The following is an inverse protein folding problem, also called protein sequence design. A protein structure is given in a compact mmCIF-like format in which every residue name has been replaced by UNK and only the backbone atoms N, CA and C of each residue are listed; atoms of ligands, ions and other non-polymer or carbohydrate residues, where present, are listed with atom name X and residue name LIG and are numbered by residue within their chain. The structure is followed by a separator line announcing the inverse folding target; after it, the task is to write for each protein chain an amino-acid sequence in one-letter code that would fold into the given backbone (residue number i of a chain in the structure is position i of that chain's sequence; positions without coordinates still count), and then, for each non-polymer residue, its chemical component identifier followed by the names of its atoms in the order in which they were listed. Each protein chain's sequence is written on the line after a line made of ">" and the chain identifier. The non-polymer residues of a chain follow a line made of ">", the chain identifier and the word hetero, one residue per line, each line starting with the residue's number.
data_IF_154879064126
#
_entry.id   IF_154879064126
#
_cell.length_a   1.000
_cell.length_b   1.000
_cell.length_c   1.000
_cell.angle_alpha   90.00
_cell.angle_beta   90.00
_cell.angle_gamma   90.00
#
_symmetry.space_group_name_H-M   'P 1'
#
loop_
_entity.id
_entity.type
_entity.pdbx_description
1 polymer ?
#
# COMPACT_ATOMS: atom_id res chain seq x y z
N UNK A 1 27.96 -9.73 -14.03
CA UNK A 1 26.57 -10.19 -13.49
C UNK A 1 26.07 -9.74 -12.33
N UNK A 2 27.43 -9.09 -11.19
CA UNK A 2 27.11 -8.15 -9.92
C UNK A 2 26.67 -7.29 -9.74
N UNK A 3 27.52 -6.44 -10.72
CA UNK A 3 27.19 -4.78 -11.34
C UNK A 3 25.74 -4.02 -10.73
N UNK A 4 24.83 -4.69 -11.16
CA UNK A 4 23.12 -4.18 -10.96
C UNK A 4 22.81 -4.84 -9.31
N UNK A 5 23.25 -5.29 -8.44
CA UNK A 5 23.10 -6.23 -7.33
C UNK A 5 23.81 -5.55 -6.18
N UNK A 6 23.20 -4.89 -5.26
CA UNK A 6 23.15 -4.16 -3.62
C UNK A 6 23.93 -5.29 -3.18
N UNK A 7 24.71 -5.73 -2.25
CA UNK A 7 25.32 -6.23 -1.86
C UNK A 7 25.52 -5.89 -0.04
N UNK A 8 25.01 -6.47 0.62
CA UNK A 8 25.33 -5.92 1.90
C UNK A 8 25.26 -7.17 3.04
N UNK A 9 26.79 -7.08 3.97
CA UNK A 9 26.63 -8.13 4.38
C UNK A 9 26.60 -7.77 6.21
N UNK A 10 25.72 -8.39 6.93
CA UNK A 10 25.16 -7.79 8.38
C UNK A 10 24.99 -9.25 9.13
N UNK A 11 24.82 -9.00 10.84
CA UNK A 11 24.78 -9.98 11.26
C UNK A 11 23.50 -10.25 10.91
N UNK A 12 23.48 -11.28 10.66
CA UNK A 12 21.55 -12.24 10.09
C UNK A 12 22.03 -13.63 9.87
N UNK A 13 21.16 -14.43 10.15
CA UNK A 13 21.38 -15.90 9.91
C UNK A 13 21.30 -16.13 8.75
N UNK A 14 20.58 -15.69 7.78
CA UNK A 14 20.20 -16.32 6.73
C UNK A 14 20.70 -15.33 5.28
N UNK A 15 20.79 -16.08 4.13
CA UNK A 15 20.86 -15.20 2.76
C UNK A 15 19.57 -14.69 2.17
N UNK A 16 19.50 -13.67 2.21
CA UNK A 16 18.01 -13.03 1.53
C UNK A 16 18.18 -12.08 0.32
N UNK A 17 17.48 -12.69 -0.79
CA UNK A 17 17.58 -11.93 -2.03
C UNK A 17 16.28 -10.84 -2.50
N UNK A 18 16.14 -9.85 -2.82
CA UNK A 18 14.71 -9.43 -2.57
C UNK A 18 14.88 -8.32 -4.15
N UNK A 19 14.21 -8.41 -5.00
CA UNK A 19 13.84 -7.08 -6.18
C UNK A 19 13.12 -6.55 -5.71
N UNK A 20 13.20 -4.82 -5.86
CA UNK A 20 12.21 -4.16 -5.37
C UNK A 20 11.30 -3.63 -6.94
N UNK A 21 10.27 -3.32 -6.55
CA UNK A 21 9.30 -2.85 -7.79
C UNK A 21 10.14 -1.78 -8.58
N UNK A 22 11.21 -1.23 -8.24
CA UNK A 22 12.17 -0.11 -9.23
C UNK A 22 13.19 -0.80 -9.65
N UNK A 23 13.12 -2.39 -9.70
CA UNK A 23 14.33 -3.13 -10.40
C UNK A 23 15.30 -3.26 -9.74
N UNK A 24 15.58 -2.76 -8.79
CA UNK A 24 17.25 -2.71 -7.83
C UNK A 24 16.98 -4.62 -7.48
N UNK A 25 17.91 -5.02 -7.45
CA UNK A 25 18.24 -6.38 -6.73
C UNK A 25 19.06 -6.11 -5.46
N UNK A 26 18.69 -6.45 -4.23
CA UNK A 26 19.28 -6.59 -2.39
C UNK A 26 19.51 -7.74 -2.25
N UNK A 27 20.54 -8.25 -1.87
CA UNK A 27 21.33 -9.52 -1.73
C UNK A 27 22.01 -8.75 -0.45
N UNK A 28 21.31 -9.64 1.04
CA UNK A 28 21.40 -9.37 2.38
C UNK A 28 22.14 -11.09 2.86
N UNK A 29 23.67 -11.17 3.06
CA UNK A 29 24.52 -11.79 3.44
C UNK A 29 24.95 -12.08 5.07
N UNK A 30 25.10 -13.19 5.59
CA UNK A 30 26.34 -13.14 7.07
C UNK A 30 27.21 -12.43 6.88
N UNK A 31 27.99 -11.72 7.54
CA UNK A 31 29.32 -11.05 7.38
C UNK A 31 30.27 -12.45 7.39
N UNK A 32 29.92 -13.62 7.83
CA UNK A 32 30.93 -14.97 7.79
C UNK A 32 31.05 -15.25 6.17
N UNK A 33 30.05 -14.62 5.05
CA UNK A 33 29.81 -15.30 4.02
C UNK A 33 30.59 -14.94 2.82
N UNK A 34 31.37 -16.24 2.27
CA UNK A 34 32.59 -15.62 0.98
C UNK A 34 31.62 -15.31 0.30
N UNK A 35 32.50 -14.46 -0.99
CA UNK A 35 32.50 -13.85 -2.21
C UNK A 35 31.76 -15.04 -3.21
N UNK A 36 32.52 -15.65 -3.70
CA UNK A 36 31.77 -17.10 -4.15
C UNK A 36 30.94 -17.83 -4.19
N UNK A 37 30.17 -17.85 -2.91
CA UNK A 37 29.15 -18.19 -2.15
C UNK A 37 27.99 -17.44 -2.80
N UNK A 38 28.20 -16.38 -2.45
CA UNK A 38 27.31 -14.73 -2.76
C UNK A 38 26.77 -15.14 -4.58
N UNK A 39 27.74 -15.11 -5.25
CA UNK A 39 28.23 -15.19 -6.69
C UNK A 39 27.29 -16.72 -6.92
N UNK A 40 27.33 -17.38 -6.32
CA UNK A 40 26.80 -18.80 -7.07
C UNK A 40 25.45 -18.88 -7.07
N UNK A 41 24.95 -17.88 -5.62
CA UNK A 41 23.25 -17.85 -5.30
C UNK A 41 22.97 -17.32 -5.89
N UNK A 42 23.58 -15.62 -6.68
CA UNK A 42 23.32 -15.05 -7.67
C UNK A 42 23.11 -15.94 -8.92
N UNK A 43 23.68 -16.80 -9.29
CA UNK A 43 24.00 -17.33 -10.69
C UNK A 43 22.93 -18.04 -10.82
N UNK A 44 22.73 -18.45 -9.46
CA UNK A 44 21.77 -20.28 -9.37
C UNK A 44 20.27 -18.90 -9.69
N UNK A 45 20.20 -18.35 -8.63
CA UNK A 45 18.92 -17.09 -9.18
C UNK A 45 18.40 -15.87 -10.01
N UNK A 46 19.45 -16.46 -11.11
CA UNK A 46 19.38 -15.34 -12.16
C UNK A 46 18.00 -15.28 -12.77
N UNK A 47 17.25 -16.48 -13.43
CA UNK A 47 16.46 -16.71 -13.94
C UNK A 47 14.88 -16.27 -13.29
N UNK A 48 15.17 -16.05 -11.39
CA UNK A 48 14.52 -15.65 -10.92
C UNK A 48 14.36 -14.37 -10.52
N UNK A 49 15.40 -13.75 -10.73
CA UNK A 49 15.58 -12.21 -10.42
C UNK A 49 15.04 -11.56 -12.06
N UNK A 50 15.24 -12.25 -13.03
CA UNK A 50 14.90 -11.38 -14.78
C UNK A 50 12.87 -11.55 -14.55
N UNK A 51 12.90 -13.01 -13.86
CA UNK A 51 11.11 -13.01 -13.88
C UNK A 51 10.63 -12.27 -13.00
N UNK A 52 11.11 -11.96 -11.96
CA UNK A 52 10.98 -10.40 -10.98
C UNK A 52 10.90 -9.37 -11.58
N UNK A 53 12.02 -8.90 -11.78
CA UNK A 53 12.07 -7.84 -12.86
C UNK A 53 11.14 -7.66 -13.83
N UNK A 54 10.82 -8.73 -14.84
CA UNK A 54 9.53 -8.52 -15.74
C UNK A 54 8.24 -8.31 -15.04
N UNK A 55 7.91 -9.06 -13.95
CA UNK A 55 6.75 -8.83 -13.23
C UNK A 55 6.66 -7.60 -12.86
N UNK A 56 7.67 -7.04 -12.08
CA UNK A 56 7.57 -5.48 -11.60
C UNK A 56 7.63 -3.91 -13.22
N UNK A 57 8.49 -4.69 -13.69
CA UNK A 57 8.21 -3.78 -15.20
C UNK A 57 6.70 -4.00 -16.19
N UNK A 58 5.58 -5.13 -15.98
CA UNK A 58 4.87 -5.35 -16.08
C UNK A 58 3.99 -4.48 -15.58
N UNK A 59 4.17 -4.13 -14.17
CA UNK A 59 3.26 -3.22 -13.13
C UNK A 59 3.81 -1.47 -12.68
N UNK A 60 4.32 -1.29 -13.93
CA UNK A 60 4.41 0.40 -13.94
C UNK A 60 3.70 1.48 -14.04
N UNK A 61 3.26 1.04 -12.53
CA UNK A 61 1.95 2.66 -12.51
C UNK A 61 2.87 3.47 -12.82
N UNK A 62 2.33 3.89 -14.12
CA UNK A 62 2.41 5.37 -14.34
C UNK A 62 2.07 6.77 -13.26
N UNK A 63 2.99 7.24 -13.03
CA UNK A 63 2.55 8.41 -12.19
C UNK A 63 1.35 9.38 -12.60
N UNK A 64 0.13 9.51 -11.35
CA UNK A 64 -1.16 9.75 -11.69
C UNK A 64 -0.92 11.29 -11.96
N UNK A 65 -1.32 11.67 -12.99
CA UNK A 65 -1.35 13.05 -13.54
C UNK A 65 -2.11 13.88 -13.09
N UNK A 66 -3.30 13.34 -12.11
CA UNK A 66 -4.81 13.70 -11.95
C UNK A 66 -5.50 14.26 -12.94
N UNK A 67 -5.60 14.02 -14.21
CA UNK A 67 -5.94 14.73 -15.50
C UNK A 67 -7.71 13.76 -15.32
N UNK A 68 -8.79 14.48 -16.29
CA UNK A 68 -9.95 13.48 -16.64
C UNK A 68 -9.83 12.90 -17.81
N UNK A 69 -10.65 11.85 -17.18
CA UNK A 69 -10.46 10.31 -17.73
C UNK A 69 -9.07 9.46 -17.02
N UNK A 70 -8.53 9.60 -16.11
CA UNK A 70 -7.82 9.00 -15.32
C UNK A 70 -8.76 8.04 -14.31
N UNK A 71 -8.52 6.54 -13.98
CA UNK A 71 -8.94 5.60 -13.39
C UNK A 71 -8.29 5.77 -11.75
N UNK A 72 -9.26 5.92 -10.90
CA UNK A 72 -9.38 5.78 -9.62
C UNK A 72 -10.27 4.68 -9.12
N UNK A 73 -9.74 3.82 -7.79
CA UNK A 73 -10.29 2.49 -7.25
C UNK A 73 -10.91 3.25 -5.84
N UNK A 74 -12.21 2.42 -5.80
CA UNK A 74 -12.54 2.64 -4.30
C UNK A 74 -13.53 1.54 -4.00
N UNK A 75 -13.25 0.73 -3.17
CA UNK A 75 -14.02 -0.15 -2.61
C UNK A 75 -14.08 -1.37 -3.97
N UNK A 76 -12.77 -1.69 -4.52
CA UNK A 76 -12.48 -2.51 -5.36
C UNK A 76 -12.70 -2.44 -6.77
N UNK A 77 -13.79 -1.04 -7.07
CA UNK A 77 -14.54 -0.97 -8.44
C UNK A 77 -13.77 0.68 -9.22
N UNK A 78 -13.22 0.61 -10.20
CA UNK A 78 -12.93 1.89 -10.71
C UNK A 78 -13.74 2.52 -11.66
N UNK A 79 -13.50 4.10 -10.88
CA UNK A 79 -14.55 5.28 -11.17
C UNK A 79 -13.43 6.21 -12.03
N UNK A 80 -13.72 6.83 -13.00
CA UNK A 80 -12.94 7.56 -13.85
C UNK A 80 -12.86 9.05 -13.28
N UNK A 81 -11.87 9.65 -12.97
CA UNK A 81 -11.51 11.09 -12.94
C UNK A 81 -12.49 12.10 -13.67
N UNK A 82 -13.20 13.13 -12.55
CA UNK A 82 -13.66 14.20 -13.54
C UNK A 82 -13.11 15.62 -13.09
N UNK A 83 -12.19 16.31 -13.26
CA UNK A 83 -11.82 17.80 -13.02
C UNK A 83 -12.46 18.52 -13.60
N UNK A 84 -13.33 19.41 -12.37
CA UNK A 84 -13.73 20.25 -12.95
C UNK A 84 -13.39 22.23 -11.65
N UNK A 85 -13.58 22.69 -12.68
CA UNK A 85 -13.02 24.49 -12.04
C UNK A 85 -14.18 24.59 -10.87
N UNK A 86 -13.88 25.08 -10.19
CA UNK A 86 -15.07 25.37 -9.17
C UNK A 86 -14.72 26.39 -8.04
N UNK A 87 -15.14 27.52 -7.53
CA UNK A 87 -14.87 28.17 -6.15
C UNK A 87 -14.30 27.34 -5.14
N UNK A 88 -15.28 26.12 -4.50
CA UNK A 88 -15.35 25.46 -3.64
C UNK A 88 -14.71 24.40 -3.87
N UNK A 89 -13.31 24.26 -3.33
CA UNK A 89 -12.65 22.29 -3.34
C UNK A 89 -13.60 21.59 -2.82
N UNK A 90 -14.18 20.38 -3.21
CA UNK A 90 -14.40 18.87 -2.83
C UNK A 90 -14.08 17.88 -3.80
N UNK A 91 -14.27 16.90 -3.37
CA UNK A 91 -14.26 15.62 -3.77
C UNK A 91 -15.52 14.77 -3.89
N UNK A 92 -16.59 14.24 -4.74
CA UNK A 92 -17.25 13.46 -4.42
C UNK A 92 -17.44 12.47 -5.86
N UNK A 93 -17.76 11.04 -4.85
CA UNK A 93 -18.76 9.88 -5.85
C UNK A 93 -19.84 10.18 -6.08
N UNK A 94 -20.39 10.30 -8.00
CA UNK A 94 -21.28 10.33 -7.90
C UNK A 94 -21.68 10.15 -9.59
N UNK A 95 -22.58 9.39 -10.22
CA UNK A 95 -23.04 9.30 -11.64
C UNK A 95 -21.43 8.54 -12.25
N UNK A 96 -21.24 7.12 -11.08
CA UNK A 96 -20.11 6.50 -11.56
C UNK A 96 -18.79 7.24 -11.79
N UNK A 97 -18.59 8.73 -11.62
CA UNK A 97 -17.52 9.22 -11.56
C UNK A 97 -16.96 9.56 -10.01
N UNK A 98 -15.18 9.87 -9.98
CA UNK A 98 -14.58 10.37 -9.02
C UNK A 98 -14.88 11.60 -9.39
N UNK A 99 -15.44 13.34 -8.62
CA UNK A 99 -15.58 14.14 -8.96
C UNK A 99 -14.52 15.19 -8.57
N UNK A 100 -13.59 15.92 -8.74
CA UNK A 100 -12.76 16.72 -8.24
C UNK A 100 -13.16 18.28 -8.42
N UNK A 101 -13.49 18.85 -7.56
CA UNK A 101 -14.03 20.06 -7.60
C UNK A 101 -12.27 21.55 -7.07
N UNK A 102 -11.67 21.69 -7.90
CA UNK A 102 -10.85 22.48 -7.49
C UNK A 102 -10.77 24.19 -8.25
N UNK A 103 -9.87 24.72 -7.49
CA UNK A 103 -10.35 26.31 -7.82
C UNK A 103 -8.88 26.49 -9.44
N UNK A 104 -8.06 25.26 -9.62
CA UNK A 104 -6.69 26.07 -9.94
C UNK A 104 -6.94 23.99 -11.11
N UNK A 105 -7.37 23.73 -12.27
CA UNK A 105 -7.30 22.56 -12.77
C UNK A 105 -5.48 21.71 -12.92
N UNK A 106 -4.53 22.79 -13.09
CA UNK A 106 -3.40 22.40 -13.58
C UNK A 106 -2.39 22.75 -12.27
N UNK A 107 -3.27 22.69 -10.66
CA UNK A 107 -2.63 22.51 -9.38
C UNK A 107 -2.67 20.77 -9.07
N UNK A 108 -1.70 20.49 -9.83
CA UNK A 108 -1.41 18.93 -9.15
C UNK A 108 -1.23 18.61 -7.76
N UNK A 109 -0.37 19.26 -7.03
CA UNK A 109 -0.16 18.98 -5.73
C UNK A 109 -1.53 19.16 -4.93
N UNK A 110 -2.54 19.92 -5.67
CA UNK A 110 -3.66 20.27 -4.86
C UNK A 110 -4.67 19.17 -4.72
N UNK A 111 -4.76 18.68 -6.34
CA UNK A 111 -5.42 17.50 -6.62
C UNK A 111 -5.03 16.46 -5.57
N UNK A 112 -3.94 16.22 -5.09
CA UNK A 112 -3.34 14.62 -5.09
C UNK A 112 -3.36 15.06 -3.61
N UNK A 113 -3.46 16.12 -2.78
CA UNK A 113 -4.18 16.19 -1.45
C UNK A 113 -5.49 16.26 -1.10
N UNK A 114 -6.03 16.87 -1.96
CA UNK A 114 -8.14 16.71 -2.17
C UNK A 114 -8.27 15.10 -2.17
N UNK A 115 -7.71 14.11 -3.24
CA UNK A 115 -8.27 13.01 -3.09
C UNK A 115 -7.67 12.17 -2.12
N UNK A 116 -6.52 12.49 -1.59
CA UNK A 116 -5.85 11.47 -0.31
C UNK A 116 -6.91 12.06 0.67
N UNK A 117 -7.35 13.22 1.24
CA UNK A 117 -8.21 13.73 2.09
C UNK A 117 -9.51 12.67 1.92
N UNK A 118 -10.17 12.72 0.50
CA UNK A 118 -11.18 12.20 0.52
C UNK A 118 -11.23 10.64 1.08
N UNK A 119 -10.07 9.88 0.46
CA UNK A 119 -9.92 8.84 0.63
C UNK A 119 -9.52 8.55 1.95
N UNK A 120 -8.64 9.40 2.81
CA UNK A 120 -8.78 9.06 4.45
C UNK A 120 -10.34 9.26 5.27
N UNK A 121 -10.93 10.32 4.77
CA UNK A 121 -12.21 10.11 5.26
C UNK A 121 -13.19 9.17 4.86
N UNK A 122 -12.89 8.72 4.22
CA UNK A 122 -13.47 7.25 3.31
C UNK A 122 -13.44 5.87 4.32
N UNK A 123 -11.82 5.83 3.80
CA UNK A 123 -11.81 4.95 4.80
C UNK A 123 -11.33 4.99 6.26
N UNK A 124 -11.83 6.47 7.22
CA UNK A 124 -11.91 6.23 8.47
C UNK A 124 -13.07 6.15 8.65
N UNK A 125 -14.22 6.20 7.84
CA UNK A 125 -15.63 5.80 8.23
C UNK A 125 -15.62 4.03 8.02
N UNK A 126 -15.32 3.68 6.96
CA UNK A 126 -15.47 2.51 6.55
C UNK A 126 -14.90 1.46 7.37
N UNK A 127 -13.42 1.37 7.86
CA UNK A 127 -13.00 0.53 8.75
C UNK A 127 -13.65 0.82 10.04
N UNK A 128 -13.79 2.21 10.36
CA UNK A 128 -14.52 2.16 11.76
C UNK A 128 -15.58 1.09 11.71
N UNK A 129 -16.48 1.26 11.26
CA UNK A 129 -17.43 0.82 10.87
C UNK A 129 -17.64 -1.12 10.71
N UNK A 130 -16.63 -1.56 9.93
CA UNK A 130 -16.34 -3.01 9.61
C UNK A 130 -15.86 -3.61 10.97
N UNK A 131 -14.79 -2.57 11.80
CA UNK A 131 -14.32 -3.29 13.33
C UNK A 131 -15.04 -3.14 13.93
N UNK A 132 -16.08 -2.17 14.57
CA UNK A 132 -17.01 -1.90 15.38
C UNK A 132 -18.05 -3.52 15.33
N UNK A 133 -18.42 -3.47 13.91
CA UNK A 133 -19.30 -4.87 13.54
C UNK A 133 -18.56 -5.98 14.06
N UNK A 134 -17.32 -6.47 14.02
CA UNK A 134 -16.67 -7.19 14.39
C UNK A 134 -16.21 -7.61 15.83
N UNK A 135 -15.80 -6.32 16.35
CA UNK A 135 -16.06 -6.11 17.38
C UNK A 135 -17.04 -6.59 18.70
N UNK A 136 -18.16 -6.41 17.60
CA UNK A 136 -19.57 -7.53 18.95
C UNK A 136 -19.17 -9.02 19.22
N UNK A 137 -18.38 -9.43 17.98
CA UNK A 137 -18.09 -10.82 18.56
C UNK A 137 -16.40 -10.44 19.50
N UNK A 138 -15.50 -10.41 18.67
CA UNK A 138 -14.36 -10.30 19.73
C UNK A 138 -14.13 -9.52 21.20
N UNK A 139 -14.70 -8.59 21.20
CA UNK A 139 -15.19 -8.13 22.24
C UNK A 139 -13.95 -7.43 23.26
N UNK A 140 -13.43 -6.79 22.08
CA UNK A 140 -11.54 -6.19 23.02
C UNK A 140 -11.42 -4.70 22.82
N UNK A 141 -11.21 -4.23 23.86
CA UNK A 141 -10.71 -2.78 24.10
C UNK A 141 -10.40 -2.28 22.96
N UNK A 142 -10.64 -1.33 22.54
CA UNK A 142 -9.86 -0.93 21.28
C UNK A 142 -9.80 0.74 21.52
N UNK A 143 -8.87 1.37 21.69
CA UNK A 143 -8.62 2.70 22.33
C UNK A 143 -8.54 3.56 21.02
N UNK A 144 -7.54 3.12 19.89
CA UNK A 144 -7.16 4.07 18.88
C UNK A 144 -7.43 3.20 17.34
N UNK A 145 -7.46 3.61 16.03
CA UNK A 145 -7.53 3.50 14.79
C UNK A 145 -6.87 4.38 14.34
N UNK A 146 -5.82 3.40 13.79
CA UNK A 146 -5.02 5.10 12.84
C UNK A 146 -4.55 4.58 11.15
N UNK A 147 -5.33 5.52 10.60
CA UNK A 147 -4.92 5.20 8.92
C UNK A 147 -3.58 5.72 8.77
N UNK A 148 -2.97 5.32 8.19
CA UNK A 148 -1.85 6.01 7.71
C UNK A 148 -0.85 5.08 6.21
N UNK A 149 -0.29 5.83 5.57
CA UNK A 149 0.40 5.12 4.49
C UNK A 149 1.12 4.24 4.51
N UNK A 150 1.08 2.78 4.22
CA UNK A 150 2.32 1.95 4.62
C UNK A 150 2.79 1.12 3.55
N UNK A 151 3.64 0.71 3.25
CA UNK A 151 4.63 0.25 2.16
C UNK A 151 4.68 -1.23 1.98
N UNK A 152 4.70 -1.92 2.75
CA UNK A 152 4.87 -3.24 3.11
C UNK A 152 3.74 -4.25 3.87
N UNK A 153 3.24 -3.59 4.77
CA UNK A 153 1.18 -4.10 5.23
C UNK A 153 0.91 -3.47 5.03
N UNK A 154 -1.17 -3.92 5.40
CA UNK A 154 -2.38 -3.47 4.45
C UNK A 154 -2.67 -3.06 5.97
N UNK A 155 -2.38 -3.84 7.35
CA UNK A 155 -2.79 -3.76 8.35
C UNK A 155 -1.79 -3.81 9.73
N UNK A 156 -1.42 -3.92 11.32
CA UNK A 156 -0.28 -3.70 12.06
C UNK A 156 -1.50 -3.51 13.07
N UNK A 157 -1.39 -4.73 14.36
CA UNK A 157 -2.13 -4.34 15.79
C UNK A 157 -1.18 -4.37 16.85
N UNK A 158 -1.24 -3.74 17.66
CA UNK A 158 -0.19 -3.28 19.03
C UNK A 158 -1.35 -3.86 20.18
N UNK A 159 -1.42 -4.77 20.44
CA UNK A 159 -1.57 -5.37 21.69
C UNK A 159 -1.56 -4.60 23.01
N UNK A 160 -0.36 -4.25 23.78
CA UNK A 160 -0.30 -3.44 24.48
C UNK A 160 -0.62 -2.30 24.83
N UNK A 161 -0.60 -1.44 23.66
CA UNK A 161 -1.99 -0.30 23.79
C UNK A 161 -2.75 -0.26 23.11
N UNK A 162 -2.99 -1.38 22.86
CA UNK A 162 -5.15 -1.59 22.16
C UNK A 162 -5.32 -0.76 21.01
N UNK A 163 -4.24 -0.49 19.99
CA UNK A 163 -4.39 0.18 18.84
C UNK A 163 -4.36 -0.54 17.42
N UNK A 164 -5.32 -0.58 16.25
CA UNK A 164 -5.00 -0.83 15.24
C UNK A 164 -3.94 0.13 14.36
N UNK A 165 -3.42 -0.28 13.75
CA UNK A 165 -3.00 0.97 12.23
C UNK A 165 -3.97 -0.32 11.13
N UNK A 166 -4.02 0.92 10.04
CA UNK A 166 -4.84 0.25 8.62
C UNK A 166 -4.27 1.08 7.45
N UNK A 167 -3.51 0.77 6.27
CA UNK A 167 -3.22 1.29 5.27
C UNK A 167 -3.85 2.10 4.11
N UNK A 168 -3.98 3.15 4.40
CA UNK A 168 -5.13 3.78 3.64
C UNK A 168 -5.30 3.37 1.90
N UNK A 169 -4.22 2.75 1.68
CA UNK A 169 -4.40 2.22 0.10
C UNK A 169 -5.44 0.40 0.43
N UNK A 170 -5.97 -0.01 1.40
CA UNK A 170 -6.77 -0.72 1.76
C UNK A 170 -7.75 -0.07 1.10
N UNK A 171 -8.87 0.60 1.27
CA UNK A 171 -9.63 1.72 1.06
C UNK A 171 -10.33 1.48 -0.94
N UNK A 172 -9.31 0.98 -1.26
CA UNK A 172 -8.79 0.45 -3.26
C UNK A 172 -9.25 -0.47 -3.24
N UNK A 173 -9.71 -1.32 -2.80
CA UNK A 173 -9.67 -2.82 -2.81
C UNK A 173 -10.84 -3.61 -2.07
N UNK A 174 -11.37 -4.47 -2.79
CA UNK A 174 -12.61 -5.05 -2.85
C UNK A 174 -12.84 -5.20 -0.34
N UNK A 175 -14.21 -4.91 -1.12
CA UNK A 175 -14.87 -4.76 0.66
C UNK A 175 -14.79 -6.14 1.65
N UNK A 176 -14.68 -7.38 0.68
CA UNK A 176 -14.20 -8.84 1.27
C UNK A 176 -12.84 -8.84 1.76
N UNK A 177 -11.72 -7.83 1.14
CA UNK A 177 -10.06 -7.73 1.53
C UNK A 177 -10.41 -7.42 2.49
N UNK A 178 -10.71 -5.88 2.61
CA UNK A 178 -11.06 -4.54 3.86
C UNK A 178 -11.15 -5.33 4.72
N UNK A 179 -12.46 -6.12 4.90
CA UNK A 179 -13.35 -6.82 6.20
C UNK A 179 -11.89 -8.09 6.60
N UNK A 180 -11.34 -8.39 5.80
CA UNK A 180 -10.24 -9.59 5.73
C UNK A 180 -9.72 -8.78 7.43
N UNK A 181 -8.74 -8.31 6.73
CA UNK A 181 -7.67 -7.52 7.03
C UNK A 181 -7.74 -6.61 8.38
N UNK A 182 -8.90 -6.68 8.36
CA UNK A 182 -9.68 -5.23 9.71
C UNK A 182 -10.20 -6.41 10.50
N UNK A 183 -10.51 -7.91 10.48
CA UNK A 183 -10.59 -8.63 11.55
C UNK A 183 -9.21 -9.40 11.39
N UNK A 184 -8.47 -9.27 10.84
CA UNK A 184 -6.97 -10.20 11.32
C UNK A 184 -6.43 -9.47 12.15
N UNK A 185 -6.49 -8.31 11.67
CA UNK A 185 -5.62 -6.74 13.20
C UNK A 185 -6.44 -7.09 14.23
N UNK A 186 -7.46 -7.17 14.49
CA UNK A 186 -8.79 -7.23 15.51
C UNK A 186 -8.25 -8.20 16.21
N UNK A 187 -8.18 -9.76 15.43
CA UNK A 187 -7.99 -10.90 16.14
C UNK A 187 -6.47 -11.39 17.17
N UNK A 188 -5.85 -10.25 16.68
CA UNK A 188 -4.37 -9.88 17.05
C UNK A 188 -4.52 -8.98 18.49
N UNK A 189 -4.89 -8.60 18.83
CA UNK A 189 -5.58 -8.10 20.36
C UNK A 189 -5.55 -9.26 21.22
N UNK A 190 -6.35 -10.60 20.81
CA UNK A 190 -6.47 -11.82 21.98
C UNK A 190 -5.41 -12.15 22.16
N UNK A 191 -4.51 -12.73 20.98
CA UNK A 191 -3.04 -13.26 21.17
C UNK A 191 -1.54 -12.31 21.00
#
# INVERSE_FOLDING_TARGET
>A
MLENIQITKKDVKNISLKVKPTGEVILTAPKITSDEHIEFIVKKRTKWIEKKKEFFASFKVSEKEYVSGEDFKYLGRSYRLKVIEAKKEVVKLQRGYLEIYVKNKNDLKRKQNLIYEWYYEKALLHFFNILQEFNKIVKQEIKDIKIRQMKTRWGSCNPHKSYINLNIELIKKPKICIEYVVFHELVHLIY
#
